data_IF_783636182555
#
_entry.id   IF_783636182555
#
_cell.length_a   1.000
_cell.length_b   1.000
_cell.length_c   1.000
_cell.angle_alpha   90.00
_cell.angle_beta   90.00
_cell.angle_gamma   90.00
#
_symmetry.space_group_name_H-M   'P 1'
#
loop_
_entity.id
_entity.type
_entity.pdbx_description
1 polymer ?
#
# COMPACT_ATOMS: atom_id res chain seq x y z
N UNK A 1 3.04 -3.96 -10.98
CA UNK A 1 3.81 -4.88 -9.97
C UNK A 1 4.63 -4.14 -8.47
N UNK A 2 4.47 -2.85 -8.36
CA UNK A 2 4.84 -2.44 -7.14
C UNK A 2 3.53 -3.13 -5.86
N UNK A 3 2.75 -2.90 -6.03
CA UNK A 3 1.28 -3.21 -4.73
C UNK A 3 1.81 -4.75 -4.96
N UNK A 4 1.66 -5.64 -5.77
CA UNK A 4 2.09 -7.11 -5.80
C UNK A 4 2.94 -7.67 -4.77
N UNK A 5 4.44 -6.54 -4.78
CA UNK A 5 5.89 -6.59 -4.01
C UNK A 5 5.14 -6.33 -2.75
N UNK A 6 4.85 -4.68 -2.47
CA UNK A 6 4.31 -4.54 -1.45
C UNK A 6 3.30 -5.80 -0.12
N UNK A 7 2.41 -6.22 -1.14
CA UNK A 7 1.27 -6.98 -0.47
C UNK A 7 1.91 -8.62 -0.15
N UNK A 8 2.87 -8.71 -0.87
CA UNK A 8 3.82 -10.15 -0.50
C UNK A 8 4.97 -10.06 0.54
N UNK A 9 5.57 -8.22 0.66
CA UNK A 9 6.14 -8.20 2.22
C UNK A 9 5.26 -7.99 2.90
N UNK A 10 4.03 -7.72 3.11
CA UNK A 10 2.84 -7.61 4.13
C UNK A 10 2.91 -9.21 4.71
N UNK A 11 2.43 -10.17 3.88
CA UNK A 11 1.86 -11.10 3.95
C UNK A 11 3.35 -11.85 4.72
N UNK A 12 4.59 -11.78 4.51
CA UNK A 12 5.59 -12.24 5.11
C UNK A 12 6.33 -11.77 6.38
N UNK A 13 5.65 -10.21 6.26
CA UNK A 13 5.88 -9.63 7.88
C UNK A 13 4.93 -10.03 8.97
N UNK A 14 3.52 -10.53 8.62
CA UNK A 14 2.57 -10.73 9.26
C UNK A 14 2.73 -12.48 9.31
N UNK A 15 3.75 -13.66 8.85
CA UNK A 15 3.99 -14.35 9.44
C UNK A 15 4.97 -14.86 10.19
N UNK A 16 4.92 -15.00 11.72
CA UNK A 16 5.44 -15.30 12.48
C UNK A 16 7.05 -16.43 12.48
N UNK A 17 6.51 -17.38 11.09
CA UNK A 17 7.36 -18.24 10.86
C UNK A 17 8.65 -17.82 9.98
N UNK A 18 8.40 -16.53 9.56
CA UNK A 18 9.19 -15.79 8.28
C UNK A 18 9.57 -14.71 9.29
N UNK A 19 9.16 -13.74 10.11
CA UNK A 19 9.58 -12.66 10.13
C UNK A 19 10.12 -12.56 11.72
N UNK A 20 9.71 -13.62 12.04
CA UNK A 20 10.34 -13.70 13.51
C UNK A 20 9.31 -12.47 14.41
N UNK A 21 8.67 -12.70 14.41
CA UNK A 21 7.86 -11.18 15.02
C UNK A 21 6.08 -11.93 15.73
N UNK A 22 5.41 -11.35 16.47
CA UNK A 22 4.52 -11.91 16.73
C UNK A 22 3.43 -12.04 15.39
N UNK A 23 2.89 -13.64 16.07
CA UNK A 23 1.26 -13.53 14.74
C UNK A 23 0.68 -12.19 14.24
N UNK A 24 1.01 -12.21 12.85
CA UNK A 24 0.23 -10.92 12.36
C UNK A 24 0.27 -9.24 13.24
N UNK A 25 1.47 -9.40 13.96
CA UNK A 25 1.93 -8.07 14.52
C UNK A 25 1.16 -7.92 15.73
N UNK A 26 0.22 -9.01 16.38
CA UNK A 26 -0.62 -8.34 17.27
C UNK A 26 -0.06 -8.27 18.77
N UNK A 27 -0.39 -7.23 19.12
CA UNK A 27 0.10 -7.10 20.59
C UNK A 27 0.20 -8.14 21.87
N UNK A 28 -1.17 -8.81 21.50
CA UNK A 28 -1.01 -9.86 22.40
C UNK A 28 -1.97 -11.12 21.15
N UNK A 29 -1.02 -11.87 21.18
CA UNK A 29 -1.32 -13.53 19.93
C UNK A 29 -2.60 -14.16 20.43
N UNK A 30 -3.64 -14.44 19.84
CA UNK A 30 -4.62 -15.55 19.94
C UNK A 30 -5.98 -14.14 21.06
N UNK A 31 -5.41 -13.11 20.86
CA UNK A 31 -6.64 -12.41 21.73
C UNK A 31 -7.18 -11.28 20.97
N UNK A 32 -6.25 -10.56 19.95
CA UNK A 32 -6.15 -9.94 19.05
C UNK A 32 -5.88 -10.56 17.58
N UNK A 33 -6.89 -9.59 16.87
CA UNK A 33 -6.84 -9.88 15.11
C UNK A 33 -5.35 -9.16 14.30
N UNK A 34 -4.94 -8.23 14.93
CA UNK A 34 -3.82 -7.46 15.00
C UNK A 34 -4.13 -6.98 13.45
N UNK A 35 -2.91 -6.74 12.68
CA UNK A 35 -2.57 -6.73 10.88
C UNK A 35 -3.65 -7.58 10.33
N UNK A 36 -4.00 -8.70 10.81
CA UNK A 36 -4.64 -9.89 9.32
C UNK A 36 -5.21 -9.31 8.24
N UNK A 37 -6.16 -8.43 9.12
CA UNK A 37 -6.92 -7.91 7.67
C UNK A 37 -6.16 -6.74 6.63
N UNK A 38 -5.13 -6.00 7.12
CA UNK A 38 -4.11 -5.54 5.80
C UNK A 38 -3.64 -6.25 5.36
N UNK A 39 -3.47 -7.62 5.30
CA UNK A 39 -2.98 -8.44 3.86
C UNK A 39 -4.44 -8.69 3.24
N UNK A 40 -5.32 -9.27 3.78
CA UNK A 40 -6.39 -9.35 3.16
C UNK A 40 -6.87 -8.05 2.17
N UNK A 41 -7.05 -6.93 2.82
CA UNK A 41 -7.16 -5.61 2.05
C UNK A 41 -6.00 -5.92 0.79
N UNK A 42 -4.69 -5.93 1.01
CA UNK A 42 -3.78 -5.74 -0.08
C UNK A 42 -3.59 -6.47 -0.85
N UNK A 43 -4.37 -8.22 -0.62
CA UNK A 43 -4.60 -8.91 -1.24
C UNK A 43 -5.68 -8.74 -2.78
N UNK A 44 -7.08 -8.42 -1.77
CA UNK A 44 -8.25 -7.84 -2.54
C UNK A 44 -7.93 -6.72 -3.87
N UNK A 45 -7.32 -5.70 -2.89
CA UNK A 45 -6.40 -4.30 -4.02
C UNK A 45 -5.83 -5.09 -5.36
N UNK A 46 -4.82 -5.53 -4.90
CA UNK A 46 -3.96 -6.51 -6.06
C UNK A 46 -4.67 -7.41 -7.03
N UNK A 47 -5.45 -7.89 -6.69
CA UNK A 47 -6.44 -8.43 -7.34
C UNK A 47 -7.09 -7.89 -8.49
N UNK A 48 -8.26 -6.69 -7.71
CA UNK A 48 -8.27 -5.85 -8.62
C UNK A 48 -7.78 -5.28 -9.54
N UNK A 49 -6.40 -5.01 -8.98
CA UNK A 49 -5.48 -4.07 -10.15
C UNK A 49 -5.21 -5.34 -11.29
N UNK A 50 -5.10 -6.48 -11.18
CA UNK A 50 -5.01 -7.79 -12.15
C UNK A 50 -6.15 -7.95 -13.45
N UNK A 51 -7.66 -7.24 -12.90
CA UNK A 51 -8.52 -6.76 -13.38
C UNK A 51 -8.45 -5.68 -14.08
N UNK A 52 -8.05 -5.22 -13.91
CA UNK A 52 -7.97 -3.52 -14.33
C UNK A 52 -6.94 -3.13 -15.22
N UNK A 53 -6.24 -3.79 -15.13
CA UNK A 53 -4.55 -4.00 -16.39
C UNK A 53 -4.94 -4.72 -17.40
N UNK A 54 -6.29 -5.31 -17.68
CA UNK A 54 -6.59 -5.43 -18.63
C UNK A 54 -6.90 -4.30 -19.98
N UNK A 55 -5.90 -4.45 -20.57
CA UNK A 55 -5.68 -3.84 -22.01
C UNK A 55 -6.81 -2.77 -22.95
N UNK A 56 -7.29 -1.85 -22.29
CA UNK A 56 -8.47 -0.99 -22.75
C UNK A 56 -8.01 -0.84 -24.55
N UNK A 57 -6.81 -0.75 -24.66
CA UNK A 57 -6.32 -0.78 -26.21
C UNK A 57 -6.81 -1.43 -27.47
N UNK A 58 -6.56 -2.80 -26.67
CA UNK A 58 -7.60 -4.00 -27.67
C UNK A 58 -8.62 -4.03 -27.78
N UNK A 59 -10.17 -3.02 -27.56
CA UNK A 59 -10.92 -2.66 -27.98
C UNK A 59 -10.82 -1.77 -28.71
N UNK A 60 -12.02 -1.61 -29.75
CA UNK A 60 -12.48 -0.17 -30.67
C UNK A 60 -14.06 -0.81 -31.42
N UNK A 61 -14.93 0.64 -30.97
CA UNK A 61 -16.05 0.61 -31.62
C UNK A 61 -16.32 1.89 -32.86
N UNK A 62 -17.08 1.78 -33.89
CA UNK A 62 -16.32 2.82 -35.05
C UNK A 62 -17.84 3.42 -34.60
N UNK A 63 -17.22 4.65 -34.55
CA UNK A 63 -18.73 5.58 -34.14
C UNK A 63 -18.66 6.80 -35.64
N UNK A 64 -19.27 7.63 -35.49
CA UNK A 64 -19.75 8.85 -36.68
C UNK A 64 -20.49 8.14 -38.12
N UNK A 65 -21.51 6.81 -37.90
CA UNK A 65 -21.53 6.16 -38.63
C UNK A 65 -21.10 5.64 -39.86
N UNK A 66 -19.62 5.60 -39.21
CA UNK A 66 -18.75 4.88 -39.32
C UNK A 66 -17.46 5.22 -40.30
N UNK A 67 -17.30 6.39 -40.29
CA UNK A 67 -16.73 7.68 -40.47
C UNK A 67 -15.22 7.59 -39.84
N UNK A 68 -15.61 7.37 -38.12
CA UNK A 68 -14.55 6.83 -37.42
C UNK A 68 -14.50 5.69 -37.14
N UNK A 69 -13.60 4.60 -37.70
CA UNK A 69 -13.61 3.10 -37.98
C UNK A 69 -12.62 2.94 -36.83
N UNK A 70 -11.87 3.05 -36.43
CA UNK A 70 -10.60 2.77 -35.22
C UNK A 70 -10.56 4.05 -34.40
N UNK A 71 -11.47 4.07 -33.25
CA UNK A 71 -11.56 4.90 -32.17
C UNK A 71 -10.79 4.36 -31.06
N UNK A 72 -10.17 5.45 -29.90
CA UNK A 72 -9.30 4.74 -28.92
C UNK A 72 -9.90 4.86 -27.80
N UNK A 73 -9.71 3.63 -27.58
CA UNK A 73 -10.37 4.05 -25.63
C UNK A 73 -9.60 4.36 -24.39
N UNK A 74 -8.72 5.47 -25.18
CA UNK A 74 -7.69 5.89 -24.10
C UNK A 74 -8.36 6.62 -22.98
N UNK A 75 -9.91 6.88 -22.82
CA UNK A 75 -10.14 7.38 -21.34
C UNK A 75 -10.62 6.38 -21.06
N UNK A 76 -10.69 5.33 -20.97
CA UNK A 76 -10.94 3.98 -20.50
C UNK A 76 -9.54 3.37 -19.56
N UNK A 77 -8.39 3.50 -20.66
CA UNK A 77 -7.09 2.95 -20.05
C UNK A 77 -6.46 4.18 -18.92
N UNK A 78 -7.00 5.51 -18.94
CA UNK A 78 -6.37 6.64 -18.01
C UNK A 78 -7.50 6.12 -17.20
N UNK A 79 -8.75 5.98 -16.78
CA UNK A 79 -9.55 5.86 -15.62
C UNK A 79 -8.96 4.17 -14.77
N UNK A 80 -8.86 3.40 -15.72
CA UNK A 80 -8.02 2.30 -14.58
C UNK A 80 -6.90 2.46 -14.27
N UNK A 81 -5.68 3.49 -15.12
CA UNK A 81 -4.59 3.68 -14.58
C UNK A 81 -4.53 4.52 -13.13
N UNK A 82 -5.33 5.27 -13.59
CA UNK A 82 -5.79 6.24 -11.73
C UNK A 82 -6.40 5.17 -10.94
N UNK A 83 -7.13 4.62 -10.60
CA UNK A 83 -7.65 3.17 -10.23
C UNK A 83 -6.67 2.32 -9.49
N UNK A 84 -5.89 2.08 -10.72
CA UNK A 84 -4.62 1.11 -9.94
C UNK A 84 -3.30 1.60 -9.19
N UNK A 85 -3.31 3.02 -9.87
CA UNK A 85 -2.50 4.02 -8.90
C UNK A 85 -2.66 4.33 -7.23
N UNK A 86 -4.26 4.87 -7.01
CA UNK A 86 -5.15 4.53 -6.13
C UNK A 86 -4.74 3.44 -5.24
N UNK A 87 -4.82 2.21 -5.72
CA UNK A 87 -4.90 1.23 -4.66
C UNK A 87 -3.40 0.58 -4.41
N UNK A 88 -2.77 0.92 -5.67
CA UNK A 88 -1.24 0.60 -5.45
C UNK A 88 -1.02 1.41 -4.02
N UNK A 89 -1.45 2.73 -4.02
CA UNK A 89 -0.76 3.39 -3.03
C UNK A 89 -1.31 3.07 -1.56
N UNK A 90 -2.48 2.56 -1.16
CA UNK A 90 -2.95 2.05 -0.12
C UNK A 90 -2.35 0.76 -0.12
N UNK A 91 -2.15 -0.49 -0.82
CA UNK A 91 -1.00 -1.45 -0.62
C UNK A 91 0.20 -0.58 0.18
N UNK A 92 0.79 0.40 -0.77
CA UNK A 92 2.08 0.56 0.04
C UNK A 92 1.62 1.31 1.42
N UNK A 93 0.79 2.07 1.70
CA UNK A 93 0.60 2.45 2.82
C UNK A 93 0.23 1.65 4.00
N UNK A 94 -0.33 0.35 3.78
CA UNK A 94 -0.54 -0.87 4.40
C UNK A 94 0.77 -1.66 4.82
N UNK A 95 1.62 -1.19 3.91
CA UNK A 95 2.81 -2.14 4.04
C UNK A 95 3.56 -1.02 4.97
N UNK A 96 3.69 0.40 5.12
CA UNK A 96 4.53 1.08 6.35
C UNK A 96 3.91 1.26 7.22
N UNK A 97 2.13 0.97 7.70
CA UNK A 97 1.90 0.83 8.95
C UNK A 97 2.30 -0.53 9.73
N UNK A 98 2.55 -1.49 8.77
CA UNK A 98 2.75 -2.90 9.01
C UNK A 98 3.90 -2.69 9.45
N UNK A 99 5.27 -2.59 8.76
CA UNK A 99 6.26 -2.27 8.90
C UNK A 99 6.88 -1.70 9.97
N UNK A 100 6.15 -0.25 10.10
CA UNK A 100 6.43 0.57 11.55
C UNK A 100 5.91 -0.60 12.77
N UNK A 101 4.99 -1.37 12.66
CA UNK A 101 4.71 -2.31 13.92
C UNK A 101 5.45 -3.51 14.03
N UNK A 102 5.94 -3.68 13.02
CA UNK A 102 7.39 -4.45 13.15
C UNK A 102 8.35 -3.95 13.47
N UNK A 103 8.90 -2.91 13.23
CA UNK A 103 9.90 -2.00 13.76
C UNK A 103 9.75 -1.93 15.64
N UNK A 104 8.37 -1.28 15.87
CA UNK A 104 8.41 -1.62 17.58
C UNK A 104 8.52 -2.38 18.44
N UNK A 105 8.57 -3.88 17.88
CA UNK A 105 8.13 -5.33 17.96
C UNK A 105 10.29 -5.07 18.31
N UNK A 106 10.85 -4.42 17.22
CA UNK A 106 12.17 -4.59 17.34
C UNK A 106 12.69 -4.21 18.19
N UNK A 107 12.21 -2.85 18.98
CA UNK A 107 12.86 -2.32 20.32
C UNK A 107 13.02 -2.87 21.36
N UNK A 108 14.86 -2.27 21.97
CA UNK A 108 15.32 -0.91 21.73
C UNK A 108 16.07 -0.77 20.42
N UNK A 109 16.03 -2.43 19.56
CA UNK A 109 17.19 -1.56 18.07
C UNK A 109 17.02 -0.44 17.09
N UNK A 110 17.45 0.08 16.67
CA UNK A 110 17.59 1.19 16.00
C UNK A 110 17.31 0.97 14.32
N UNK A 111 16.68 1.18 13.39
CA UNK A 111 16.39 1.27 12.29
C UNK A 111 17.85 1.97 11.63
N UNK A 112 18.25 1.93 10.18
CA UNK A 112 18.95 3.39 9.86
C UNK A 112 18.15 4.58 9.64
N UNK A 113 19.30 5.67 9.55
CA UNK A 113 18.68 7.27 9.74
C UNK A 113 17.57 7.54 8.96
N UNK A 114 17.16 6.97 7.50
CA UNK A 114 15.86 6.99 6.45
C UNK A 114 14.92 6.25 7.32
N UNK A 115 15.09 4.92 7.40
CA UNK A 115 14.36 4.52 8.05
C UNK A 115 13.33 4.77 9.32
N UNK A 116 13.86 5.40 10.38
CA UNK A 116 13.41 6.62 11.83
C UNK A 116 12.92 7.47 10.90
N UNK A 117 13.65 8.05 10.00
CA UNK A 117 12.55 9.09 9.91
C UNK A 117 11.71 9.04 9.32
N UNK A 118 11.44 7.94 7.98
CA UNK A 118 10.08 7.53 7.51
C UNK A 118 8.74 7.08 8.75
N UNK A 119 9.66 6.01 9.41
CA UNK A 119 8.93 5.72 10.67
C UNK A 119 7.97 6.66 11.45
N UNK A 120 8.61 8.15 11.93
CA UNK A 120 8.32 8.95 12.47
C UNK A 120 7.51 10.18 11.84
N UNK A 121 7.70 9.89 10.54
CA UNK A 121 6.74 10.46 9.28
C UNK A 121 5.15 9.70 9.23
N UNK A 122 5.26 8.61 9.23
CA UNK A 122 4.07 7.60 9.06
C UNK A 122 3.74 7.21 10.53
N UNK A 123 4.45 7.42 11.79
CA UNK A 123 3.74 7.57 13.31
C UNK A 123 2.92 9.02 13.40
N UNK A 124 3.15 10.15 13.09
CA UNK A 124 2.85 11.63 12.97
C UNK A 124 1.47 11.20 12.36
N UNK A 125 1.02 10.65 11.57
CA UNK A 125 0.10 10.37 11.07
C UNK A 125 -1.09 9.35 11.60
N UNK A 126 -0.47 7.82 11.66
CA UNK A 126 -0.97 7.36 12.29
C UNK A 126 -0.22 6.48 13.89
N UNK A 127 -0.99 6.89 14.47
CA UNK A 127 -0.66 6.64 15.95
C UNK A 127 0.19 5.18 16.42
N UNK A 128 0.44 4.56 16.92
CA UNK A 128 0.79 3.19 17.59
C UNK A 128 -0.47 2.80 18.37
N UNK A 129 -0.96 1.67 17.89
CA UNK A 129 -2.46 1.43 18.25
C UNK A 129 -2.18 0.95 19.83
N UNK A 130 -2.97 1.09 21.10
CA UNK A 130 -2.98 -0.21 22.18
C UNK A 130 -3.73 -1.76 22.00
N UNK A 131 -4.42 -1.82 20.71
CA UNK A 131 -5.07 -2.91 20.23
C UNK A 131 -5.41 -2.64 19.39
N UNK A 132 -5.99 -3.84 18.63
CA UNK A 132 -7.00 -4.03 17.34
C UNK A 132 -8.13 -3.20 17.35
N UNK A 133 -7.65 -1.83 15.64
CA UNK A 133 -8.28 -0.74 15.46
C UNK A 133 -8.73 -1.20 13.74
N UNK A 134 -9.74 -0.78 13.86
CA UNK A 134 -10.09 -0.07 11.78
C UNK A 134 -9.05 0.64 11.53
N UNK A 135 -8.41 -0.02 10.19
CA UNK A 135 -7.34 0.07 9.27
C UNK A 135 -7.68 1.28 8.15
N UNK A 136 -9.19 1.41 7.74
CA UNK A 136 -9.18 2.03 6.85
C UNK A 136 -8.93 3.60 6.90
N UNK A 137 -9.24 4.28 7.79
CA UNK A 137 -8.97 5.89 7.95
C UNK A 137 -7.20 5.96 7.88
N UNK A 138 -6.62 4.90 9.25
CA UNK A 138 -4.74 4.88 8.55
C UNK A 138 -5.13 5.05 6.99
N UNK A 139 -5.05 3.74 6.62
CA UNK A 139 -4.69 3.47 5.42
C UNK A 139 -4.75 4.89 4.38
N UNK A 140 -6.05 5.04 4.54
CA UNK A 140 -5.96 6.31 3.32
C UNK A 140 -5.49 7.46 3.77
N UNK A 141 -5.33 7.69 4.99
CA UNK A 141 -3.77 8.96 5.45
C UNK A 141 -2.94 9.06 5.08
N UNK A 142 -2.41 7.52 5.33
CA UNK A 142 -1.02 7.46 4.59
C UNK A 142 -1.09 7.48 2.45
N UNK A 143 -2.06 7.06 2.28
CA UNK A 143 -2.29 6.58 0.76
C UNK A 143 -2.37 7.85 0.32
N UNK A 144 -3.09 9.03 0.49
CA UNK A 144 -2.75 10.53 0.47
C UNK A 144 -1.83 11.15 0.39
N UNK A 145 -0.89 10.91 1.82
CA UNK A 145 0.17 11.58 1.75
C UNK A 145 1.27 10.89 0.65
N UNK A 146 1.41 9.68 0.05
CA UNK A 146 1.95 9.26 -0.75
C UNK A 146 1.53 9.57 -1.73
N UNK A 147 0.27 9.78 -2.84
CA UNK A 147 0.01 10.64 -3.60
C UNK A 147 0.40 11.68 -4.09
N UNK A 148 0.51 12.65 -2.67
CA UNK A 148 0.74 13.76 -2.56
C UNK A 148 2.36 14.11 -3.47
N UNK A 149 3.13 13.15 -3.22
CA UNK A 149 4.55 13.45 -3.65
C UNK A 149 5.68 14.04 -1.98
N UNK A 150 4.58 13.33 -1.21
CA UNK A 150 5.48 14.55 -0.14
C UNK A 150 5.85 12.78 0.70
N UNK A 151 5.86 11.94 0.15
CA UNK A 151 7.21 10.74 0.52
C UNK A 151 8.51 11.11 -0.14
N UNK A 152 8.46 11.68 -1.94
CA UNK A 152 9.25 11.79 -3.04
C UNK A 152 10.15 12.57 -1.81
N UNK A 153 9.68 13.87 -1.49
CA UNK A 153 10.43 15.20 -0.39
C UNK A 153 10.86 14.25 0.22
N UNK A 154 10.76 13.72 1.28
CA UNK A 154 11.24 13.00 2.85
C UNK A 154 12.68 12.25 2.03
N UNK A 155 12.12 11.36 0.80
CA UNK A 155 13.61 10.21 0.66
C UNK A 155 14.89 11.48 0.10
N UNK A 156 14.50 12.39 -0.84
CA UNK A 156 15.39 13.38 -0.89
C UNK A 156 16.25 14.09 -0.01
N UNK A 157 15.44 14.34 0.51
CA UNK A 157 15.81 14.90 2.68
C UNK A 157 16.53 13.87 2.82
N UNK A 158 16.58 12.49 3.09
CA UNK A 158 17.65 11.60 3.50
C UNK A 158 18.78 11.58 2.87
N UNK A 159 18.80 11.21 1.38
CA UNK A 159 19.60 11.27 0.61
C UNK A 159 20.52 12.48 0.51
N UNK A 160 20.31 13.53 0.81
CA UNK A 160 21.30 14.87 0.83
C UNK A 160 21.68 15.28 2.26
N UNK A 161 21.65 14.40 3.07
CA UNK A 161 22.10 14.65 4.39
C UNK A 161 22.95 13.58 4.59
#
# INVERSE_FOLDING_TARGET
EIASLSERRIDRLLDSRVSELPEALAGTPGLESGYMLAQYTAAALVSENKVLCHPASVDSIPTGTGIEDHVSMAPIAGRHALKVSENAARVVALELICACRGLEFRRPLTAGAGSERLYGAVRRRVPAPEGDRPLSEPCEAVARWILSGAVERLSEEVLNA
#
